data_IF_879819475065
#
_entry.id   IF_879819475065
#
_cell.length_a   1.000
_cell.length_b   1.000
_cell.length_c   1.000
_cell.angle_alpha   90.00
_cell.angle_beta   90.00
_cell.angle_gamma   90.00
#
_symmetry.space_group_name_H-M   'P 1'
#
loop_
_entity.id
_entity.type
_entity.pdbx_description
1 polymer ?
#
# COMPACT_ATOMS: atom_id res chain seq x y z
N UNK A 1 -1.49 17.36 1.38
CA UNK A 1 -0.60 16.85 0.31
C UNK A 1 -1.30 15.70 -0.73
N UNK A 2 -0.87 16.44 -2.17
CA UNK A 2 -1.12 15.46 -3.32
C UNK A 2 -0.42 14.49 -3.70
N UNK A 3 -0.74 12.96 -3.26
CA UNK A 3 -0.32 11.45 -3.54
C UNK A 3 0.42 11.84 -4.93
N UNK A 4 2.16 11.74 -4.57
CA UNK A 4 2.24 11.86 -6.30
C UNK A 4 2.44 9.86 -6.88
N UNK A 5 1.83 9.93 -8.04
CA UNK A 5 1.96 8.76 -8.87
C UNK A 5 3.32 7.81 -8.74
N UNK A 6 4.51 8.37 -8.30
CA UNK A 6 5.53 8.14 -8.09
C UNK A 6 5.83 7.23 -7.14
N UNK A 7 5.19 7.97 -5.83
CA UNK A 7 5.52 7.36 -4.29
C UNK A 7 4.72 5.85 -4.23
N UNK A 8 3.82 5.87 -5.36
CA UNK A 8 3.08 4.35 -5.33
C UNK A 8 3.63 3.34 -6.37
N UNK A 9 4.25 3.79 -7.07
CA UNK A 9 5.21 2.58 -8.29
C UNK A 9 5.22 1.42 -7.48
N UNK A 10 6.14 1.39 -6.19
CA UNK A 10 6.01 -0.19 -5.34
C UNK A 10 5.71 0.22 -4.34
N UNK A 11 4.51 -0.12 -3.66
CA UNK A 11 4.10 0.09 -2.31
C UNK A 11 4.28 -0.84 -1.24
N UNK A 12 5.22 -1.36 -0.25
CA UNK A 12 4.85 -2.64 0.27
C UNK A 12 4.21 -2.52 1.75
N UNK A 13 3.09 -3.29 1.89
CA UNK A 13 2.82 -3.60 2.99
C UNK A 13 3.61 -4.68 3.91
N UNK A 14 3.76 -4.47 5.06
CA UNK A 14 4.54 -5.51 5.85
C UNK A 14 3.09 -6.80 6.69
N UNK A 15 4.02 -7.68 6.68
CA UNK A 15 3.24 -8.76 7.64
C UNK A 15 4.26 -9.38 7.75
N UNK A 16 3.99 -9.17 9.58
CA UNK A 16 4.42 -10.27 10.45
C UNK A 16 4.76 -12.25 10.18
N UNK A 17 4.12 -12.67 9.17
CA UNK A 17 4.01 -14.04 8.95
C UNK A 17 4.92 -14.00 8.14
N UNK A 18 5.84 -13.42 7.18
CA UNK A 18 7.38 -13.07 6.59
C UNK A 18 8.42 -13.30 6.86
N UNK A 19 8.69 -12.93 8.21
CA UNK A 19 9.46 -12.49 9.08
C UNK A 19 10.92 -13.59 8.97
N UNK A 20 10.21 -14.97 9.42
CA UNK A 20 11.31 -15.88 9.38
C UNK A 20 12.19 -15.64 10.09
N UNK A 21 12.14 -15.34 11.48
CA UNK A 21 12.86 -14.88 12.20
C UNK A 21 13.76 -14.07 12.45
N UNK A 22 13.13 -12.77 11.49
CA UNK A 22 13.74 -11.61 11.24
C UNK A 22 13.27 -10.45 11.96
N UNK A 23 14.01 -9.50 12.24
CA UNK A 23 13.14 -8.34 12.72
C UNK A 23 12.00 -7.17 11.40
N UNK A 24 10.99 -6.86 11.82
CA UNK A 24 10.30 -6.04 10.74
C UNK A 24 11.07 -4.89 10.40
N UNK A 25 11.90 -4.26 11.33
CA UNK A 25 13.05 -2.98 11.06
C UNK A 25 13.78 -3.78 9.82
N UNK A 26 14.27 -4.84 9.85
CA UNK A 26 15.58 -5.34 9.03
C UNK A 26 14.99 -5.22 7.75
N UNK A 27 13.94 -6.49 7.40
CA UNK A 27 12.79 -6.30 6.40
C UNK A 27 12.56 -5.14 5.79
N UNK A 28 12.01 -4.25 6.68
CA UNK A 28 12.00 -2.88 6.07
C UNK A 28 12.80 -2.15 5.43
N UNK A 29 14.27 -2.46 5.84
CA UNK A 29 15.44 -1.32 5.44
C UNK A 29 15.42 -2.27 4.51
N UNK A 30 15.60 -3.76 4.35
CA UNK A 30 16.48 -4.02 2.90
C UNK A 30 15.20 -3.87 1.85
N UNK A 31 13.80 -3.61 2.09
CA UNK A 31 13.16 -3.53 1.15
C UNK A 31 12.84 -1.71 0.57
N UNK A 32 13.67 -1.08 1.49
CA UNK A 32 14.38 0.70 1.05
C UNK A 32 15.32 0.64 0.40
N UNK A 33 16.43 -0.50 1.00
CA UNK A 33 17.27 -0.50 -0.24
C UNK A 33 17.20 -0.70 -1.47
N UNK A 34 16.27 -2.18 -1.79
CA UNK A 34 15.56 -2.44 -3.34
C UNK A 34 15.00 -1.22 -3.92
N UNK A 35 14.74 -0.03 -3.22
CA UNK A 35 13.87 0.69 -3.91
C UNK A 35 12.11 0.42 -3.67
N UNK A 36 11.80 0.41 -2.54
CA UNK A 36 10.50 0.62 -2.36
C UNK A 36 9.82 1.97 -2.65
N UNK A 37 9.08 2.68 -2.76
CA UNK A 37 8.72 4.20 -3.15
C UNK A 37 7.81 4.56 -2.00
N UNK A 38 6.85 3.36 -1.25
CA UNK A 38 5.99 3.57 -0.14
C UNK A 38 5.98 2.44 0.41
N UNK A 39 6.16 2.71 2.32
CA UNK A 39 6.00 1.65 3.17
C UNK A 39 4.36 2.12 3.91
N UNK A 40 3.63 1.12 3.80
CA UNK A 40 2.33 0.49 4.95
C UNK A 40 2.69 -0.14 6.10
N UNK A 41 2.90 0.03 7.15
CA UNK A 41 2.88 -0.45 8.53
C UNK A 41 0.64 -1.31 8.69
N UNK A 42 1.09 -2.45 9.05
CA UNK A 42 0.31 -3.29 8.92
C UNK A 42 0.52 -4.72 10.32
N UNK A 43 -0.36 -4.29 11.46
CA UNK A 43 0.26 -4.59 12.30
C UNK A 43 -1.72 -5.09 13.03
N UNK A 44 -1.56 -6.80 13.26
CA UNK A 44 -2.52 -6.43 13.63
C UNK A 44 -2.91 -7.91 15.28
N UNK A 45 -1.64 -7.85 15.24
CA UNK A 45 -1.98 -8.28 16.92
C UNK A 45 -0.65 -7.68 18.12
N UNK A 46 -0.35 -6.49 17.79
CA UNK A 46 0.30 -5.97 18.96
C UNK A 46 -0.68 -4.86 19.91
N UNK A 47 -0.65 -4.76 21.11
CA UNK A 47 -1.05 -3.61 21.60
C UNK A 47 -0.41 -2.33 21.63
N UNK A 48 -1.24 -1.23 21.48
CA UNK A 48 -1.53 -0.03 20.84
C UNK A 48 -0.17 0.90 21.57
N UNK A 49 0.57 0.45 22.36
CA UNK A 49 2.13 1.08 23.04
C UNK A 49 3.08 0.71 21.74
N UNK A 50 3.14 -0.94 21.87
CA UNK A 50 4.07 -1.74 21.23
C UNK A 50 4.03 -1.54 19.74
N UNK A 51 2.83 -0.86 18.98
CA UNK A 51 2.55 -0.67 18.08
C UNK A 51 2.99 0.85 17.34
N UNK A 52 3.12 1.78 18.68
CA UNK A 52 3.25 2.31 18.26
C UNK A 52 4.78 3.16 18.57
N UNK A 53 5.27 2.34 19.50
CA UNK A 53 6.94 2.74 19.62
C UNK A 53 7.55 1.60 18.11
N UNK A 54 6.93 0.44 17.77
CA UNK A 54 7.44 0.10 16.40
C UNK A 54 7.16 1.19 15.06
N UNK A 55 6.47 1.89 14.92
CA UNK A 55 6.11 2.27 13.77
C UNK A 55 7.01 3.80 13.68
N UNK A 56 6.99 4.01 14.71
CA UNK A 56 8.17 5.49 15.31
C UNK A 56 9.26 5.21 14.61
N UNK A 57 9.98 4.03 14.89
CA UNK A 57 11.19 2.98 14.15
C UNK A 57 11.71 3.05 12.66
N UNK A 58 10.13 2.64 12.24
CA UNK A 58 9.92 2.44 11.01
C UNK A 58 10.58 3.47 10.33
N UNK A 59 8.76 4.62 10.28
CA UNK A 59 8.92 5.90 10.30
C UNK A 59 10.09 6.88 10.37
N UNK A 60 11.08 6.74 10.83
CA UNK A 60 12.43 7.09 11.47
C UNK A 60 12.95 6.48 10.13
N UNK A 61 13.38 5.38 9.90
CA UNK A 61 13.68 4.75 8.90
C UNK A 61 13.40 5.02 7.42
N UNK A 62 12.00 5.30 6.84
CA UNK A 62 11.26 5.76 5.87
C UNK A 62 12.07 7.62 5.62
N UNK A 63 11.57 8.11 6.74
CA UNK A 63 12.07 9.60 6.35
C UNK A 63 13.64 9.61 5.74
N UNK A 64 14.63 9.04 6.35
CA UNK A 64 15.87 8.87 5.82
C UNK A 64 16.48 8.30 4.59
N UNK A 65 15.06 7.92 3.79
CA UNK A 65 15.05 7.86 2.25
C UNK A 65 14.05 8.77 1.63
N UNK A 66 13.59 9.29 2.46
CA UNK A 66 12.20 10.58 1.55
C UNK A 66 11.28 8.92 1.37
N UNK A 67 11.16 8.07 1.45
CA UNK A 67 9.62 6.90 1.44
C UNK A 67 8.90 7.88 2.15
N UNK A 68 7.19 7.76 2.14
CA UNK A 68 5.95 8.20 2.50
C UNK A 68 5.75 7.13 3.74
N UNK A 69 5.35 7.00 4.77
CA UNK A 69 4.75 5.71 5.75
C UNK A 69 3.77 6.14 6.10
N UNK A 70 2.58 5.39 5.73
CA UNK A 70 1.64 4.71 5.97
C UNK A 70 0.86 3.81 7.07
N UNK A 71 0.09 4.52 7.84
CA UNK A 71 -0.12 3.29 8.79
C UNK A 71 -1.42 2.87 8.56
N UNK A 72 -1.80 1.28 8.79
CA UNK A 72 -3.02 0.84 7.89
C UNK A 72 -4.29 0.75 9.06
N UNK A 73 -5.09 1.41 8.86
CA UNK A 73 -6.42 1.22 9.47
C UNK A 73 -6.56 2.16 11.35
N UNK A 74 -5.02 1.95 11.31
CA UNK A 74 -5.82 2.91 13.24
C UNK A 74 -4.84 4.68 12.16
N UNK A 75 -6.51 5.48 12.24
CA UNK A 75 -5.90 6.78 12.28
C UNK A 75 -5.46 7.54 13.36
N UNK A 76 -6.01 7.19 14.78
CA UNK A 76 -5.41 7.53 16.28
C UNK A 76 -3.89 7.65 16.04
N UNK A 77 -3.20 6.41 15.70
CA UNK A 77 -2.14 5.91 16.05
C UNK A 77 -0.73 6.84 14.60
N UNK A 78 -1.85 7.21 13.58
CA UNK A 78 -1.30 7.60 12.49
C UNK A 78 -1.72 9.20 12.85
N UNK A 79 -2.37 9.66 13.76
CA UNK A 79 -2.03 10.97 14.44
C UNK A 79 -1.31 11.15 15.55
N UNK A 80 -0.96 10.32 16.01
CA UNK A 80 -0.57 10.27 17.61
C UNK A 80 1.24 10.68 17.16
N UNK A 81 1.40 9.98 15.77
CA UNK A 81 2.78 9.66 15.04
C UNK A 81 3.14 10.56 14.20
N UNK A 82 2.49 11.80 14.01
CA UNK A 82 2.69 12.67 12.54
C UNK A 82 2.97 11.81 11.47
N UNK A 83 2.36 10.52 11.27
CA UNK A 83 2.68 9.88 9.90
C UNK A 83 2.24 10.72 8.65
N UNK A 84 2.62 9.93 7.49
CA UNK A 84 2.69 10.84 6.38
C UNK A 84 1.43 10.45 5.89
N UNK A 85 0.52 9.55 6.41
CA UNK A 85 -0.51 9.08 6.69
C UNK A 85 -1.15 7.77 6.45
N UNK A 86 -2.88 7.71 5.81
CA UNK A 86 -3.39 6.32 6.62
C UNK A 86 -3.84 5.77 5.19
N UNK A 87 -3.81 4.31 5.69
CA UNK A 87 -4.75 3.72 4.69
C UNK A 87 -6.16 2.96 5.44
N UNK A 88 -7.08 2.96 4.99
CA UNK A 88 -8.49 2.19 5.16
C UNK A 88 -9.33 1.29 4.76
N UNK A 89 -9.56 0.17 4.88
CA UNK A 89 -11.06 -0.42 4.24
C UNK A 89 -12.23 0.12 4.22
N UNK A 90 -12.57 -0.94 4.14
CA UNK A 90 -14.54 -0.34 3.94
C UNK A 90 -14.96 -0.74 5.21
N UNK A 91 -14.55 -1.56 5.32
CA UNK A 91 -15.25 -1.60 7.31
C UNK A 91 -14.31 -0.88 8.07
N UNK A 92 -13.62 0.29 8.08
CA UNK A 92 -12.96 1.20 8.76
C UNK A 92 -13.41 2.17 9.25
N UNK A 93 -12.61 3.54 9.44
CA UNK A 93 -12.89 4.58 9.24
C UNK A 93 -13.30 5.46 8.06
N UNK A 94 -14.51 5.95 7.80
CA UNK A 94 -14.42 6.54 6.22
C UNK A 94 -13.46 7.54 6.18
N UNK A 95 -13.42 7.67 5.20
CA UNK A 95 -11.91 8.55 4.67
C UNK A 95 -12.68 10.07 4.81
N UNK A 96 -13.76 10.41 4.88
CA UNK A 96 -14.08 11.66 5.34
C UNK A 96 -14.32 12.42 6.76
N UNK A 97 -13.91 10.81 7.49
CA UNK A 97 -13.63 10.92 9.21
C UNK A 97 -12.22 11.17 9.12
N UNK A 98 -11.49 10.35 8.81
CA UNK A 98 -10.27 10.15 8.72
C UNK A 98 -9.14 11.55 8.22
N UNK A 99 -9.97 12.33 7.48
CA UNK A 99 -9.40 13.61 6.49
C UNK A 99 -9.80 14.46 7.86
N UNK A 100 -10.67 14.60 8.59
CA UNK A 100 -11.23 15.51 9.71
C UNK A 100 -10.45 15.44 10.66
N UNK A 101 -10.08 14.04 10.42
CA UNK A 101 -9.08 14.07 12.12
C UNK A 101 -7.61 14.11 12.04
N UNK A 102 -6.99 13.58 10.68
CA UNK A 102 -5.67 13.81 10.11
C UNK A 102 -5.25 15.35 9.77
N UNK A 103 -6.22 16.06 9.24
CA UNK A 103 -6.47 17.36 8.30
C UNK A 103 -5.61 17.53 7.26
N UNK A 104 -5.48 18.29 6.16
CA UNK A 104 -5.43 18.29 4.83
C UNK A 104 -3.98 17.96 4.37
N UNK A 105 -3.08 18.16 4.81
CA UNK A 105 -1.87 17.57 4.53
C UNK A 105 -0.91 16.11 4.71
N UNK A 106 -2.16 15.23 5.42
CA UNK A 106 -1.93 13.84 5.33
C UNK A 106 -2.38 13.47 4.13
N UNK A 107 -1.87 12.18 3.49
CA UNK A 107 -2.07 10.92 2.82
C UNK A 107 -3.32 9.98 3.22
N UNK A 108 -4.25 10.20 2.32
CA UNK A 108 -5.76 9.24 2.88
C UNK A 108 -5.58 7.91 1.33
N UNK A 109 -5.59 6.93 1.59
CA UNK A 109 -5.70 5.81 1.06
C UNK A 109 -6.82 5.28 1.07
N UNK A 110 -7.73 4.23 0.58
CA UNK A 110 -8.52 3.94 0.59
C UNK A 110 -9.02 2.60 -0.11
N UNK A 111 -9.11 1.02 0.46
CA UNK A 111 -9.22 -0.17 -0.62
C UNK A 111 -10.49 0.27 -1.40
N UNK A 112 -10.73 -0.43 -2.22
CA UNK A 112 -11.73 -0.25 -3.39
C UNK A 112 -11.90 -1.37 -4.08
N UNK A 113 -13.22 -2.02 -4.19
CA UNK A 113 -13.15 -3.30 -4.72
C UNK A 113 -14.73 -3.13 -6.09
N UNK A 114 -15.27 -1.91 -6.10
CA UNK A 114 -16.12 -1.61 -7.05
C UNK A 114 -15.93 -0.06 -7.65
N UNK A 115 -16.47 0.19 -8.96
CA UNK A 115 -16.49 1.51 -9.32
C UNK A 115 -17.10 2.75 -8.04
N UNK A 116 -18.49 2.57 -7.73
CA UNK A 116 -19.01 2.87 -6.39
C UNK A 116 -18.63 3.01 -6.08
N UNK A 117 -17.41 2.37 -5.27
CA UNK A 117 -16.63 2.31 -3.35
C UNK A 117 -15.68 3.61 -4.05
N UNK A 118 -15.03 3.43 -5.20
CA UNK A 118 -13.85 4.15 -5.64
C UNK A 118 -14.45 5.71 -5.40
N UNK A 119 -15.49 5.71 -6.43
CA UNK A 119 -15.98 7.55 -6.69
C UNK A 119 -16.57 7.61 -5.40
N UNK A 120 -17.09 6.97 -4.19
CA UNK A 120 -16.97 7.52 -2.82
C UNK A 120 -16.03 8.19 -2.08
N UNK A 121 -14.76 7.15 -2.35
CA UNK A 121 -13.77 7.53 -1.48
C UNK A 121 -13.09 8.36 -2.24
N UNK A 122 -13.01 9.01 -3.45
CA UNK A 122 -12.49 9.93 -3.83
C UNK A 122 -13.44 11.48 -3.90
N UNK A 123 -14.52 11.12 -3.97
CA UNK A 123 -15.94 12.28 -3.33
C UNK A 123 -15.66 12.32 -1.66
N UNK A 124 -15.07 11.42 -0.93
CA UNK A 124 -14.85 11.91 0.10
C UNK A 124 -13.38 12.11 1.02
N UNK A 125 -12.63 12.30 0.22
CA UNK A 125 -11.23 12.83 -0.08
C UNK A 125 -9.91 12.22 0.71
N UNK A 126 -10.06 10.68 -0.65
CA UNK A 126 -8.88 9.84 -0.62
C UNK A 126 -7.87 10.45 -1.68
N UNK A 127 -6.72 10.42 -1.35
CA UNK A 127 -5.91 11.02 -2.28
C UNK A 127 -5.06 9.66 -3.02
N UNK A 128 -4.94 8.27 -2.99
CA UNK A 128 -5.52 7.19 -3.48
C UNK A 128 -6.20 6.06 -3.40
N UNK A 129 -6.28 5.14 -4.72
CA UNK A 129 -6.31 4.03 -3.69
C UNK A 129 -6.21 2.80 -4.21
N UNK A 130 -6.12 1.72 -3.39
CA UNK A 130 -5.58 0.49 -3.20
C UNK A 130 -6.85 -0.41 -3.64
N UNK A 131 -6.85 -1.20 -5.31
CA UNK A 131 -7.95 -2.27 -5.88
C UNK A 131 -7.30 -3.18 -6.25
N UNK A 132 -8.10 -3.87 -5.64
CA UNK A 132 -8.22 -5.85 -5.45
C UNK A 132 -9.38 -6.42 -4.85
N UNK A 133 -8.91 -7.83 -4.23
CA UNK A 133 -7.25 -8.67 -5.29
C UNK A 133 -7.53 -8.88 -6.52
N UNK A 134 -6.51 -8.65 -7.39
CA UNK A 134 -6.25 -8.83 -8.54
C UNK A 134 -5.38 -10.23 -9.13
N UNK A 135 -5.39 -10.86 -8.13
CA UNK A 135 -4.68 -12.44 -8.13
C UNK A 135 -5.38 -13.36 -7.26
N UNK A 136 -5.29 -14.38 -7.28
CA UNK A 136 -5.33 -15.26 -5.64
C UNK A 136 -4.30 -15.00 -4.96
N UNK A 137 -4.92 -15.16 -3.14
CA UNK A 137 -4.15 -14.57 -2.14
C UNK A 137 -4.49 -15.21 -0.93
N UNK A 138 -3.78 -15.64 -0.59
CA UNK A 138 -3.44 -15.73 1.22
C UNK A 138 -3.69 -14.96 1.97
N UNK A 139 -3.49 -13.69 1.69
CA UNK A 139 -3.15 -12.37 2.77
C UNK A 139 -4.02 -11.77 3.21
N UNK A 140 -5.13 -11.49 2.29
CA UNK A 140 -6.53 -11.64 2.88
C UNK A 140 -7.60 -12.56 2.00
N UNK A 141 -8.49 -13.36 3.46
CA UNK A 141 -9.35 -14.86 2.96
C UNK A 141 -10.49 -13.80 2.56
N UNK A 142 -10.74 -12.64 2.64
CA UNK A 142 -12.18 -12.19 2.66
C UNK A 142 -12.76 -11.71 1.40
N UNK A 143 -11.30 -11.54 0.39
CA UNK A 143 -11.81 -10.53 -0.63
C UNK A 143 -11.56 -11.58 -1.84
N UNK A 144 -12.90 -11.50 -2.89
CA UNK A 144 -13.11 -12.10 -4.14
C UNK A 144 -11.86 -11.82 -4.80
N UNK A 145 -10.93 -12.30 -6.33
CA UNK A 145 -10.77 -12.16 -7.20
C UNK A 145 -11.11 -10.91 -8.42
N UNK A 146 -10.55 -9.80 -8.30
CA UNK A 146 -11.56 -9.07 -9.79
C UNK A 146 -10.42 -9.25 -10.45
N UNK A 147 -11.80 -9.17 -11.66
CA UNK A 147 -11.18 -8.88 -12.83
C UNK A 147 -10.45 -7.77 -13.47
N UNK A 148 -9.83 -8.26 -14.44
CA UNK A 148 -9.00 -7.26 -15.38
C UNK A 148 -10.00 -5.84 -16.03
N UNK A 149 -10.73 -6.54 -16.42
CA UNK A 149 -11.65 -4.73 -17.17
C UNK A 149 -12.44 -4.58 -15.76
N UNK A 150 -12.92 -4.50 -14.39
CA UNK A 150 -13.25 -3.97 -13.71
C UNK A 150 -12.26 -3.34 -12.98
N UNK A 151 -10.72 -3.34 -12.45
CA UNK A 151 -9.72 -2.66 -12.54
C UNK A 151 -9.49 -1.66 -13.78
N UNK A 152 -10.00 -2.02 -14.34
CA UNK A 152 -9.56 -0.93 -15.56
C UNK A 152 -11.13 0.00 -15.91
N UNK A 153 -12.17 -0.64 -15.33
CA UNK A 153 -13.31 0.65 -15.04
C UNK A 153 -12.87 1.33 -14.20
N UNK A 154 -12.41 1.07 -12.94
CA UNK A 154 -12.17 1.49 -11.84
C UNK A 154 -10.88 2.63 -12.36
N UNK A 155 -10.22 2.46 -12.37
CA UNK A 155 -9.03 3.45 -12.81
C UNK A 155 -9.10 4.71 -14.21
N UNK A 156 -10.84 4.03 -14.54
CA UNK A 156 -11.03 5.20 -15.78
C UNK A 156 -12.08 6.38 -14.80
N UNK A 157 -12.83 5.90 -13.71
CA UNK A 157 -13.92 6.21 -13.32
C UNK A 157 -13.28 7.57 -12.34
N UNK A 158 -12.46 7.29 -11.78
CA UNK A 158 -11.24 7.91 -10.59
C UNK A 158 -10.60 9.22 -11.37
N UNK A 159 -10.04 10.31 -10.69
CA UNK A 159 -8.77 11.10 -10.81
C UNK A 159 -7.70 11.15 -10.14
N UNK A 160 -8.10 10.09 -9.02
CA UNK A 160 -6.68 9.82 -8.13
C UNK A 160 -6.38 8.88 -8.39
N UNK A 161 -4.90 8.65 -8.35
CA UNK A 161 -3.78 7.27 -8.53
C UNK A 161 -4.59 6.07 -7.96
N UNK A 162 -4.21 5.09 -9.09
CA UNK A 162 -4.83 3.84 -7.88
C UNK A 162 -3.55 3.12 -8.42
N UNK A 163 -3.60 2.22 -7.68
CA UNK A 163 -2.57 1.05 -7.29
C UNK A 163 -3.29 -0.09 -7.08
N UNK A 164 -2.70 -1.20 -7.76
CA UNK A 164 -3.56 -2.84 -7.53
C UNK A 164 -2.58 -3.15 -6.68
N UNK A 165 -3.16 -4.78 -6.10
CA UNK A 165 -3.16 -5.11 -4.74
C UNK A 165 -3.91 -6.79 -4.74
N UNK A 166 -3.10 -7.31 -4.07
CA UNK A 166 -3.36 -9.24 -4.12
C UNK A 166 -3.05 -10.03 -5.41
N UNK A 167 -2.02 -10.84 -4.61
CA UNK A 167 -1.37 -11.87 -5.60
C UNK A 167 -0.60 -11.61 -6.49
N UNK A 168 -0.12 -10.10 -6.67
CA UNK A 168 0.78 -9.63 -7.49
C UNK A 168 2.19 -10.38 -7.31
N UNK A 169 3.13 -10.53 -8.08
CA UNK A 169 4.16 -11.02 -8.52
C UNK A 169 5.32 -10.53 -9.87
N UNK A 170 6.49 -10.81 -9.71
CA UNK A 170 6.91 -11.00 -10.71
C UNK A 170 6.80 -11.60 -12.29
N UNK A 171 6.13 -12.47 -11.80
CA UNK A 171 5.54 -13.47 -12.96
C UNK A 171 4.46 -13.46 -13.61
N UNK A 172 3.34 -12.56 -12.86
CA UNK A 172 2.19 -11.82 -13.34
C UNK A 172 1.56 -10.46 -12.88
N UNK A 173 2.56 -9.93 -12.79
CA UNK A 173 2.36 -7.86 -12.88
C UNK A 173 2.30 -7.82 -14.18
N UNK A 174 2.93 -8.04 -15.21
CA UNK A 174 2.83 -7.61 -16.81
C UNK A 174 1.64 -8.36 -17.38
N UNK A 175 0.53 -8.98 -16.41
CA UNK A 175 -1.05 -9.18 -16.96
C UNK A 175 -1.71 -7.66 -16.60
N UNK A 176 -1.34 -6.81 -16.21
CA UNK A 176 -2.12 -5.66 -15.31
C UNK A 176 -1.38 -3.97 -16.70
N UNK A 177 -0.52 -4.31 -17.71
CA UNK A 177 -0.44 -3.45 -18.61
C UNK A 177 -1.51 -2.65 -19.17
N UNK A 178 -1.52 -1.47 -19.49
CA UNK A 178 -2.79 -0.76 -19.82
C UNK A 178 -3.96 -0.97 -18.83
N UNK A 179 -3.90 -1.34 -17.85
CA UNK A 179 -4.70 -1.10 -16.86
C UNK A 179 -5.42 0.22 -16.42
N UNK A 180 -4.40 1.45 -16.32
CA UNK A 180 -4.60 2.62 -15.81
C UNK A 180 -4.08 2.77 -14.60
N UNK A 181 -3.20 1.47 -14.07
CA UNK A 181 -2.72 1.70 -12.57
C UNK A 181 -1.45 2.52 -12.73
N UNK A 182 -0.54 3.53 -11.38
CA UNK A 182 0.71 3.82 -11.60
C UNK A 182 1.29 3.07 -10.76
N UNK A 183 1.22 1.93 -10.49
CA UNK A 183 2.06 1.31 -9.64
C UNK A 183 1.05 -0.15 -8.85
N UNK A 184 2.05 -0.98 -8.33
CA UNK A 184 1.51 -1.97 -7.24
C UNK A 184 1.94 -1.83 -6.05
N UNK A 185 0.66 -2.44 -4.93
CA UNK A 185 1.31 -2.99 -3.83
C UNK A 185 0.93 -4.06 -3.34
N UNK A 186 2.32 -4.34 -2.44
CA UNK A 186 2.69 -6.06 -2.50
C UNK A 186 2.96 -6.27 -0.80
N UNK A 187 3.02 -7.75 -0.36
CA UNK A 187 3.36 -8.32 0.60
C UNK A 187 4.16 -9.28 0.43
N UNK A 188 3.85 -10.31 -0.11
CA UNK A 188 4.68 -12.04 -0.10
C UNK A 188 5.70 -11.36 -0.92
N UNK A 189 5.16 -10.84 -2.07
CA UNK A 189 6.47 -10.73 -3.11
C UNK A 189 7.76 -10.47 -2.79
N UNK A 190 7.61 -9.19 -2.01
CA UNK A 190 8.80 -8.95 -1.24
C UNK A 190 9.18 -9.47 0.19
N UNK A 191 8.56 -9.55 1.35
CA UNK A 191 9.06 -10.11 2.29
C UNK A 191 8.80 -11.57 2.74
N UNK A 192 8.33 -12.78 1.39
CA UNK A 192 8.58 -14.11 1.64
C UNK A 192 9.84 -14.46 1.04
N UNK A 193 10.53 -13.38 0.68
CA UNK A 193 11.79 -13.89 -0.32
C UNK A 193 13.37 -13.75 0.50
N UNK A 194 13.78 -14.58 0.50
CA UNK A 194 15.24 -14.67 1.22
C UNK A 194 16.26 -13.59 0.93
N UNK A 195 16.09 -13.24 -0.32
CA UNK A 195 16.86 -11.82 0.04
C UNK A 195 15.22 -11.03 -0.86
N UNK A 196 15.16 -10.04 0.33
CA UNK A 196 14.31 -8.61 0.08
C UNK A 196 14.82 -7.82 -0.45
N UNK A 197 15.81 -7.31 -0.58
CA UNK A 197 16.60 -6.39 -1.48
C UNK A 197 16.29 -6.64 -2.66
N UNK A 198 16.89 -7.56 -3.30
CA UNK A 198 17.13 -8.17 -4.45
C UNK A 198 15.43 -8.08 -5.03
N UNK A 199 14.47 -8.68 -4.30
CA UNK A 199 13.40 -9.12 -4.79
C UNK A 199 12.56 -7.88 -5.01
N UNK A 200 12.83 -6.91 -4.33
CA UNK A 200 12.44 -5.61 -4.25
C UNK A 200 12.86 -4.82 -5.72
N UNK A 201 14.12 -4.64 -5.57
CA UNK A 201 14.62 -4.48 -6.41
C UNK A 201 14.24 -5.14 -8.18
N UNK A 202 14.08 -6.13 -8.57
CA UNK A 202 13.51 -6.86 -9.60
C UNK A 202 12.18 -6.72 -9.46
N UNK A 203 11.45 -6.48 -9.05
CA UNK A 203 9.84 -6.51 -9.03
C UNK A 203 10.08 -5.05 -9.51
N UNK A 204 10.32 -4.21 -8.90
CA UNK A 204 10.46 -2.09 -9.13
C UNK A 204 10.38 -2.16 -10.36
N UNK A 205 11.67 -2.87 -11.20
CA UNK A 205 12.18 -2.81 -12.45
C UNK A 205 10.88 -3.12 -13.34
N UNK A 206 10.16 -4.87 -12.95
CA UNK A 206 9.23 -5.04 -13.70
C UNK A 206 7.68 -4.71 -13.83
N UNK A 207 8.04 -4.05 -12.71
CA UNK A 207 6.62 -2.25 -12.50
C UNK A 207 6.71 -1.48 -13.63
N UNK A 208 8.18 -0.91 -13.75
CA UNK A 208 8.25 0.12 -14.45
C UNK A 208 8.12 -0.11 -15.84
N UNK A 209 8.84 -1.76 -16.35
CA UNK A 209 8.46 -1.73 -17.60
C UNK A 209 6.97 -2.17 -17.93
N UNK A 210 6.11 -2.93 -16.97
CA UNK A 210 4.74 -3.03 -17.17
C UNK A 210 4.16 -1.71 -17.36
N UNK A 211 4.67 -0.44 -16.37
CA UNK A 211 3.67 0.39 -17.18
C UNK A 211 4.12 1.22 -18.07
N UNK A 212 5.33 0.81 -19.01
CA UNK A 212 5.51 1.63 -20.46
C UNK A 212 5.07 0.92 -21.42
N UNK A 213 4.60 0.20 -21.49
CA UNK A 213 3.96 -1.18 -21.97
C UNK A 213 2.25 -0.69 -22.62
#
# INVERSE_FOLDING_TARGET
MKCDPKDLLLYAVTDRHWLNGRTLVDVVKESLDGGVTMIQLREKSLDEGKFLEEAKELQALCRERHVPFIVNDNVDIAKAMDADGVHVGQDDMAALDARAKLGPDKLIGVSAHTVEEALLAEKQGADYLGVGAVFPTSSKSDVGEMSYETLKAICKAVSIPVVAIGGISGENVGKLAGSGICGVAVISAIYAAKDVEAAAADLKTTVEEMLRA
#
